data_IF_886034207248
#
_entry.id   IF_886034207248
#
_cell.length_a   1.000
_cell.length_b   1.000
_cell.length_c   1.000
_cell.angle_alpha   90.00
_cell.angle_beta   90.00
_cell.angle_gamma   90.00
#
_symmetry.space_group_name_H-M   'P 1'
#
loop_
_entity.id
_entity.type
_entity.pdbx_description
1 polymer ?
#
# COMPACT_ATOMS: atom_id res chain seq x y z
N UNK A 1 34.53 -42.75 -11.52
CA UNK A 1 33.57 -41.78 -12.15
C UNK A 1 33.36 -40.68 -10.78
N UNK A 2 33.99 -39.96 -11.16
CA UNK A 2 33.51 -38.53 -10.84
C UNK A 2 32.32 -37.88 -10.77
N UNK A 3 31.24 -37.88 -9.82
CA UNK A 3 30.21 -36.89 -9.89
C UNK A 3 30.79 -35.63 -9.94
N UNK A 4 30.38 -34.69 -11.06
CA UNK A 4 30.90 -33.27 -10.59
C UNK A 4 29.31 -32.63 -10.11
N UNK A 5 29.51 -31.74 -9.07
CA UNK A 5 28.19 -31.39 -8.40
C UNK A 5 28.75 -29.60 -8.66
N UNK A 6 28.13 -29.18 -9.67
CA UNK A 6 27.83 -27.96 -10.72
C UNK A 6 27.20 -27.43 -9.28
N UNK A 7 28.05 -26.15 -8.58
CA UNK A 7 27.77 -25.19 -7.73
C UNK A 7 27.13 -23.80 -8.49
N UNK A 8 26.18 -23.92 -8.45
CA UNK A 8 25.60 -22.53 -9.00
C UNK A 8 25.95 -21.24 -8.51
N UNK A 9 26.33 -20.23 -8.80
CA UNK A 9 27.63 -19.04 -8.47
C UNK A 9 26.65 -18.60 -7.76
N UNK A 10 26.85 -18.00 -6.33
CA UNK A 10 26.22 -16.91 -5.44
C UNK A 10 26.36 -15.87 -5.62
N UNK A 11 25.89 -14.78 -6.45
CA UNK A 11 26.32 -13.95 -7.39
C UNK A 11 24.79 -13.25 -7.40
N UNK A 12 23.76 -13.17 -6.35
CA UNK A 12 22.76 -12.12 -6.93
C UNK A 12 23.02 -10.77 -5.60
N UNK A 13 23.93 -10.30 -5.78
CA UNK A 13 24.19 -9.00 -5.45
C UNK A 13 24.09 -8.44 -6.42
N UNK A 14 22.64 -7.93 -7.20
CA UNK A 14 22.60 -7.54 -8.53
C UNK A 14 21.85 -6.22 -8.36
N UNK A 15 21.81 -5.06 -8.59
CA UNK A 15 21.39 -4.20 -9.31
C UNK A 15 19.45 -3.33 -8.65
N UNK A 16 19.50 -2.71 -7.51
CA UNK A 16 19.54 -1.68 -7.20
C UNK A 16 19.84 -0.84 -7.81
N UNK A 17 19.35 -0.80 -8.91
CA UNK A 17 19.28 0.50 -9.86
C UNK A 17 18.93 1.77 -9.00
N UNK A 18 19.66 2.97 -8.94
CA UNK A 18 19.25 3.87 -8.43
C UNK A 18 17.93 4.64 -8.80
N UNK A 19 17.43 5.07 -7.45
CA UNK A 19 16.15 5.22 -7.81
C UNK A 19 15.64 6.40 -9.18
N UNK A 20 15.48 6.13 -10.01
CA UNK A 20 15.46 7.60 -10.86
C UNK A 20 14.62 8.79 -10.05
N UNK A 21 15.40 9.76 -9.92
CA UNK A 21 14.50 11.30 -9.61
C UNK A 21 13.50 11.66 -9.72
N UNK A 22 13.14 10.83 -11.23
CA UNK A 22 11.56 12.16 -12.15
C UNK A 22 11.11 11.52 -12.22
N UNK A 23 10.04 11.52 -11.43
CA UNK A 23 8.48 11.23 -11.22
C UNK A 23 7.79 12.71 -11.73
N UNK A 24 6.71 12.33 -12.79
CA UNK A 24 5.55 13.30 -12.96
C UNK A 24 4.97 13.44 -11.64
N UNK A 25 4.72 14.79 -10.87
CA UNK A 25 3.77 14.77 -10.18
C UNK A 25 2.74 15.97 -10.76
N UNK A 26 1.48 15.65 -10.67
CA UNK A 26 -0.05 16.31 -10.86
C UNK A 26 -0.55 16.44 -10.04
N UNK A 27 -2.21 17.32 -10.55
CA UNK A 27 -3.33 17.06 -9.75
C UNK A 27 -4.52 16.98 -10.84
N UNK A 28 -5.29 16.41 -10.45
CA UNK A 28 -6.43 15.91 -10.94
C UNK A 28 -7.81 16.83 -10.26
N UNK A 29 -8.68 17.74 -10.94
CA UNK A 29 -9.79 18.10 -10.61
C UNK A 29 -11.02 17.13 -10.43
N UNK A 30 -11.51 16.63 -9.18
CA UNK A 30 -12.35 16.49 -9.21
C UNK A 30 -14.03 16.77 -9.58
N UNK A 31 -15.04 15.83 -9.61
CA UNK A 31 -16.30 17.06 -10.20
C UNK A 31 -16.95 17.54 -8.69
N UNK A 32 -16.33 16.82 -7.95
CA UNK A 32 -17.06 18.41 -6.57
C UNK A 32 -16.37 19.28 -5.91
N UNK A 33 -15.24 19.32 -6.76
CA UNK A 33 -14.59 20.98 -6.92
C UNK A 33 -13.00 20.23 -5.68
N UNK A 34 -13.15 19.15 -5.63
CA UNK A 34 -12.02 18.67 -5.05
C UNK A 34 -10.50 18.55 -5.46
N UNK A 35 -9.19 17.99 -5.25
CA UNK A 35 -8.01 17.92 -6.08
C UNK A 35 -7.72 16.26 -5.63
N UNK A 36 -7.10 15.53 -6.31
CA UNK A 36 -6.69 14.10 -6.29
C UNK A 36 -5.28 14.28 -7.09
N UNK A 37 -3.78 14.57 -5.72
CA UNK A 37 -2.64 14.82 -6.28
C UNK A 37 -2.28 13.40 -6.61
N UNK A 38 -1.29 13.19 -7.39
CA UNK A 38 -0.94 11.55 -7.53
C UNK A 38 0.76 11.89 -8.14
N UNK A 39 1.47 10.94 -8.53
CA UNK A 39 2.46 10.90 -8.96
C UNK A 39 2.89 9.97 -9.92
N UNK A 40 3.82 9.92 -10.98
CA UNK A 40 3.55 8.73 -12.12
C UNK A 40 5.11 8.58 -12.17
N UNK A 41 5.19 6.89 -12.13
CA UNK A 41 6.65 6.25 -12.52
C UNK A 41 6.41 5.72 -13.49
N UNK A 42 7.64 4.89 -13.68
CA UNK A 42 7.85 3.63 -14.26
C UNK A 42 8.45 3.96 -16.44
N UNK A 43 7.70 3.08 -16.91
CA UNK A 43 7.50 3.65 -18.40
C UNK A 43 6.03 4.61 -18.86
N UNK A 44 6.08 5.50 -19.41
CA UNK A 44 4.54 6.33 -19.27
C UNK A 44 3.96 5.76 -20.67
N UNK A 45 4.63 5.05 -21.46
CA UNK A 45 3.50 4.15 -22.27
C UNK A 45 3.41 2.95 -22.21
N UNK A 46 3.76 2.09 -20.86
CA UNK A 46 3.76 0.88 -20.20
C UNK A 46 2.05 0.87 -19.85
N UNK A 47 1.90 -0.57 -19.57
CA UNK A 47 0.74 -0.75 -19.10
C UNK A 47 0.19 -0.59 -17.48
N UNK A 48 -1.06 0.51 -17.68
CA UNK A 48 -1.19 1.07 -16.14
C UNK A 48 -1.36 0.17 -15.04
N UNK A 49 -0.58 0.92 -14.60
CA UNK A 49 -1.03 0.44 -12.95
C UNK A 49 -1.35 1.49 -11.58
N UNK A 50 -2.26 0.98 -11.06
CA UNK A 50 -2.83 1.77 -9.59
C UNK A 50 -2.40 1.78 -8.54
N UNK A 51 -1.44 2.26 -7.89
CA UNK A 51 -0.46 1.87 -6.31
C UNK A 51 -1.44 2.86 -5.73
N UNK A 52 -1.84 2.19 -4.84
CA UNK A 52 -2.47 2.68 -3.39
C UNK A 52 -1.44 2.65 -1.88
N UNK A 53 -0.87 3.69 -1.20
CA UNK A 53 -0.01 3.68 -0.64
C UNK A 53 -0.50 3.28 1.03
N UNK A 54 0.78 2.48 1.99
CA UNK A 54 0.08 2.59 2.99
C UNK A 54 -0.67 3.58 4.15
N UNK A 55 -1.00 3.19 4.95
CA UNK A 55 -1.34 4.23 6.46
C UNK A 55 -0.26 4.33 7.57
N UNK A 56 0.08 5.56 7.63
CA UNK A 56 0.37 6.75 7.24
C UNK A 56 1.07 6.69 5.76
N UNK A 57 1.14 7.23 4.59
CA UNK A 57 2.07 7.46 3.48
C UNK A 57 1.70 8.40 2.28
N UNK A 58 2.24 8.14 1.26
CA UNK A 58 1.90 9.03 0.50
C UNK A 58 2.45 8.49 -1.37
N UNK A 59 1.89 9.32 -2.05
CA UNK A 59 2.29 8.90 -3.88
C UNK A 59 4.14 8.76 -3.88
N UNK A 60 4.99 9.06 -3.14
CA UNK A 60 5.86 9.26 -2.78
C UNK A 60 6.73 7.76 -2.88
N UNK A 61 5.93 6.77 -1.81
CA UNK A 61 6.64 5.83 -1.72
C UNK A 61 6.40 4.67 -3.13
N UNK A 62 5.48 5.21 -3.81
CA UNK A 62 5.50 4.19 -5.17
C UNK A 62 7.13 4.40 -5.99
N UNK A 63 7.88 5.16 -5.60
CA UNK A 63 8.84 5.22 -6.66
C UNK A 63 10.20 3.97 -5.82
N UNK A 64 9.81 3.86 -5.30
CA UNK A 64 10.70 2.36 -4.94
C UNK A 64 10.68 1.36 -6.00
N UNK A 65 9.30 1.52 -5.99
CA UNK A 65 9.45 0.08 -7.65
C UNK A 65 9.34 1.07 -9.06
N UNK A 66 9.82 2.69 -9.35
CA UNK A 66 9.70 3.21 -10.48
C UNK A 66 10.69 2.20 -11.42
N UNK A 67 12.20 1.68 -10.84
CA UNK A 67 12.80 1.15 -11.89
C UNK A 67 12.07 -0.56 -12.46
N UNK A 68 11.96 -1.05 -11.66
CA UNK A 68 11.18 -2.76 -11.45
C UNK A 68 9.82 -2.33 -12.60
N UNK A 69 9.15 -0.72 -12.56
CA UNK A 69 7.92 -0.48 -13.06
C UNK A 69 8.28 -0.59 -14.65
N UNK A 70 9.62 0.32 -14.61
CA UNK A 70 9.71 0.08 -16.33
C UNK A 70 10.70 -0.90 -17.24
N UNK A 71 10.91 -1.27 -16.21
CA UNK A 71 11.66 -2.91 -16.40
C UNK A 71 10.85 -3.57 -16.98
N UNK A 72 8.92 -3.65 -16.39
CA UNK A 72 7.65 -4.67 -16.18
C UNK A 72 7.56 -3.63 -17.64
N UNK A 73 7.49 -2.42 -18.51
CA UNK A 73 6.75 -1.98 -19.09
C UNK A 73 5.55 -1.50 -18.61
N UNK A 74 5.19 -1.02 -16.93
CA UNK A 74 4.67 -0.34 -16.86
C UNK A 74 4.56 0.88 -16.30
N UNK A 75 3.08 1.74 -16.34
CA UNK A 75 2.73 2.77 -16.13
C UNK A 75 2.34 3.05 -14.92
N UNK A 76 3.09 3.06 -13.60
CA UNK A 76 2.78 3.52 -12.66
C UNK A 76 2.09 4.63 -11.96
N UNK A 77 0.96 4.52 -12.05
CA UNK A 77 0.06 5.73 -11.41
C UNK A 77 -0.04 5.76 -9.84
N UNK A 78 0.26 6.33 -8.91
CA UNK A 78 -0.17 6.98 -7.38
C UNK A 78 -0.58 7.79 -6.92
N UNK A 79 -2.01 7.55 -6.99
CA UNK A 79 -3.15 8.55 -6.47
C UNK A 79 -2.69 8.67 -4.46
N UNK A 80 -2.78 9.88 -4.18
CA UNK A 80 -3.06 10.11 -2.93
C UNK A 80 -4.44 10.28 -2.23
N UNK A 81 -4.52 9.49 -1.20
CA UNK A 81 -5.81 9.48 -1.15
C UNK A 81 -6.12 10.72 -0.20
N UNK A 82 -7.64 10.94 -0.36
CA UNK A 82 -7.93 12.63 0.64
C UNK A 82 -7.53 13.31 2.22
N UNK A 83 -7.04 14.02 1.47
CA UNK A 83 -6.19 14.67 3.03
C UNK A 83 -4.65 14.28 2.80
N UNK A 84 -3.90 13.23 2.42
CA UNK A 84 -2.68 13.18 2.04
C UNK A 84 -2.01 14.22 1.04
N UNK A 85 -0.76 14.47 1.05
CA UNK A 85 -0.02 14.88 0.17
C UNK A 85 -0.61 16.26 -0.77
N UNK A 86 -0.71 16.24 -1.50
CA UNK A 86 -1.98 16.75 -2.42
C UNK A 86 -3.17 17.04 -2.23
N UNK A 87 -3.35 16.30 -2.32
CA UNK A 87 -5.07 15.92 -2.77
C UNK A 87 -5.97 16.38 -1.34
N UNK A 88 -7.07 17.02 -1.95
CA UNK A 88 -7.78 18.10 -0.82
C UNK A 88 -8.47 16.78 0.35
N UNK A 89 -8.72 17.56 1.30
CA UNK A 89 -9.10 16.70 2.20
C UNK A 89 -10.73 16.49 1.96
N UNK A 90 -11.84 15.24 2.58
CA UNK A 90 -12.73 14.91 2.50
C UNK A 90 -13.30 14.74 3.89
N UNK A 91 -14.42 15.19 4.56
CA UNK A 91 -13.98 14.86 6.06
C UNK A 91 -15.28 13.88 5.97
N UNK A 92 -15.96 12.73 6.82
CA UNK A 92 -16.99 12.20 6.73
C UNK A 92 -16.70 11.27 5.62
N UNK A 93 -15.90 10.91 5.31
CA UNK A 93 -15.44 9.53 4.02
C UNK A 93 -15.88 8.45 4.32
N UNK A 94 -16.54 7.48 3.37
CA UNK A 94 -16.49 5.74 3.80
C UNK A 94 -14.91 5.22 2.41
N UNK A 95 -15.18 4.22 2.96
CA UNK A 95 -14.54 3.31 2.45
C UNK A 95 -14.47 3.43 0.65
N UNK A 96 -16.19 3.24 0.35
CA UNK A 96 -16.65 3.04 -1.05
C UNK A 96 -16.46 4.52 -1.57
N UNK A 97 -16.59 5.55 -1.22
CA UNK A 97 -16.23 6.79 -2.00
C UNK A 97 -14.35 6.84 -2.80
N UNK A 98 -14.00 6.29 -2.10
CA UNK A 98 -12.43 6.05 -3.20
C UNK A 98 -12.48 5.56 -4.64
N UNK A 99 -13.35 4.67 -4.85
CA UNK A 99 -13.42 3.92 -6.07
C UNK A 99 -14.44 4.94 -6.92
N UNK A 100 -14.98 6.05 -6.51
CA UNK A 100 -15.19 7.25 -7.63
C UNK A 100 -14.25 8.19 -7.92
N UNK A 101 -13.87 8.20 -6.86
CA UNK A 101 -12.66 9.89 -6.99
C UNK A 101 -11.60 8.71 -7.96
N UNK A 102 -11.17 7.40 -7.75
CA UNK A 102 -10.13 6.93 -8.68
C UNK A 102 -10.78 6.86 -10.07
N UNK A 103 -12.29 6.79 -10.39
CA UNK A 103 -13.01 6.79 -11.49
C UNK A 103 -12.55 7.77 -12.45
N UNK A 104 -12.78 8.57 -12.04
CA UNK A 104 -13.11 10.38 -12.19
C UNK A 104 -11.72 10.53 -12.22
N UNK A 105 -10.89 9.94 -11.62
CA UNK A 105 -9.23 10.77 -11.84
C UNK A 105 -8.48 9.79 -12.91
N UNK A 106 -9.27 8.40 -13.25
CA UNK A 106 -8.42 7.60 -14.21
C UNK A 106 -9.10 8.12 -16.04
N UNK A 107 -10.24 8.37 -15.87
CA UNK A 107 -11.16 9.45 -16.66
C UNK A 107 -10.31 10.30 -16.85
N UNK A 108 -9.82 11.62 -16.09
CA UNK A 108 -8.93 12.24 -16.75
C UNK A 108 -7.48 12.16 -17.24
N UNK A 109 -7.29 10.73 -16.94
CA UNK A 109 -5.95 10.70 -17.21
C UNK A 109 -5.92 9.95 -18.36
N UNK A 110 -6.88 9.51 -19.04
CA UNK A 110 -7.28 8.69 -20.32
C UNK A 110 -7.34 6.95 -20.31
N UNK A 111 -7.42 6.50 -18.94
CA UNK A 111 -7.04 5.60 -18.45
C UNK A 111 -8.54 4.92 -18.46
N UNK A 112 -8.72 3.98 -19.39
CA UNK A 112 -10.36 3.31 -19.69
C UNK A 112 -10.02 1.53 -19.05
N UNK A 113 -8.77 1.00 -19.11
CA UNK A 113 -8.81 -0.21 -17.98
C UNK A 113 -7.16 -0.28 -17.33
N UNK A 114 -7.28 -0.70 -16.25
CA UNK A 114 -5.85 -0.40 -15.37
C UNK A 114 -5.99 -1.38 -14.26
N UNK A 115 -4.93 -2.13 -13.78
CA UNK A 115 -4.85 -2.64 -12.81
C UNK A 115 -4.31 -1.97 -11.41
N UNK A 116 -4.67 -2.81 -10.13
CA UNK A 116 -4.38 -1.98 -8.91
C UNK A 116 -3.72 -3.08 -8.22
N UNK A 117 -2.95 -1.79 -7.26
CA UNK A 117 -1.72 -2.71 -6.45
C UNK A 117 -2.34 -1.84 -4.96
N UNK A 118 -2.70 -2.29 -3.84
CA UNK A 118 -2.77 -2.15 -2.50
C UNK A 118 -1.74 -2.29 -1.41
N UNK A 119 -0.81 -1.78 -0.58
CA UNK A 119 -0.22 -2.52 0.48
C UNK A 119 -0.02 -1.35 1.57
N UNK A 120 -0.66 -2.71 2.42
CA UNK A 120 -1.02 -2.24 4.16
C UNK A 120 -2.00 -1.72 3.93
N UNK A 121 -2.42 -1.00 4.56
CA UNK A 121 -3.91 0.73 4.42
C UNK A 121 -4.24 0.41 2.96
N UNK A 122 -3.19 0.43 2.33
CA UNK A 122 -4.04 0.58 0.47
C UNK A 122 -4.41 -0.79 0.47
N UNK A 123 -4.59 -1.61 0.80
CA UNK A 123 -5.22 -2.98 0.36
C UNK A 123 -6.58 -2.95 0.46
N UNK A 124 -7.73 -2.10 1.35
CA UNK A 124 -8.87 -1.84 1.68
C UNK A 124 -9.23 -1.19 0.05
N UNK A 125 -8.84 -0.27 -0.20
CA UNK A 125 -8.77 0.33 -0.87
C UNK A 125 -8.86 -0.39 -2.44
N UNK A 126 -7.89 -0.89 -2.64
CA UNK A 126 -7.56 -1.80 -3.95
C UNK A 126 -8.86 -3.10 -3.93
N UNK A 127 -9.25 -3.59 -3.04
CA UNK A 127 -10.43 -4.21 -2.88
C UNK A 127 -11.81 -3.93 -3.10
N UNK A 128 -11.89 -2.23 -2.68
CA UNK A 128 -12.82 -1.58 -3.16
C UNK A 128 -12.94 -1.11 -4.51
N UNK A 129 -11.98 -1.11 -5.17
CA UNK A 129 -11.67 -0.56 -6.76
C UNK A 129 -11.97 -1.96 -7.17
N UNK A 130 -11.56 -3.08 -6.92
CA UNK A 130 -12.00 -4.49 -7.86
C UNK A 130 -13.32 -4.84 -7.50
N UNK A 131 -14.49 -4.44 -6.47
CA UNK A 131 -15.26 -4.87 -6.49
C UNK A 131 -16.01 -3.63 -6.85
N UNK A 132 -16.07 -2.68 -7.12
CA UNK A 132 -17.26 -1.28 -7.49
C UNK A 132 -17.06 -1.27 -9.10
N UNK A 133 -15.58 -1.40 -9.66
CA UNK A 133 -15.13 -0.91 -11.15
C UNK A 133 -14.85 -2.46 -11.60
N UNK A 134 -15.28 -3.24 -11.74
CA UNK A 134 -15.05 -4.52 -12.50
C UNK A 134 -15.19 -4.37 -13.68
N UNK A 135 -15.65 -3.67 -14.22
CA UNK A 135 -15.72 -3.12 -15.70
C UNK A 135 -13.65 -2.41 -16.27
N UNK A 136 -13.60 -1.77 -15.50
CA UNK A 136 -12.40 -0.93 -15.44
C UNK A 136 -11.03 -1.81 -14.29
N UNK A 137 -11.29 -2.12 -13.63
CA UNK A 137 -9.91 -2.85 -13.04
C UNK A 137 -9.92 -4.47 -13.45
N UNK A 138 -8.88 -4.82 -14.39
CA UNK A 138 -8.38 -6.13 -15.05
C UNK A 138 -7.94 -6.78 -13.69
N UNK A 139 -7.34 -6.40 -12.73
CA UNK A 139 -6.18 -7.69 -11.84
C UNK A 139 -5.95 -6.24 -10.68
N UNK A 140 -6.23 -7.17 -9.67
CA UNK A 140 -6.03 -6.65 -8.34
C UNK A 140 -4.95 -7.13 -7.84
N UNK A 141 -4.02 -6.59 -7.06
CA UNK A 141 -2.97 -6.76 -6.10
C UNK A 141 -3.16 -6.07 -4.81
N UNK A 142 -3.07 -6.77 -3.76
CA UNK A 142 -3.36 -6.66 -2.20
C UNK A 142 -1.87 -7.24 -1.40
N UNK A 143 -0.64 -6.64 -0.94
CA UNK A 143 0.13 -6.60 -0.43
C UNK A 143 -0.09 -6.35 1.33
N UNK A 144 0.50 -7.48 2.39
CA UNK A 144 0.61 -7.21 3.98
C UNK A 144 -1.01 -6.23 4.54
N UNK A 145 -2.07 -6.65 3.52
CA UNK A 145 -2.87 -5.33 4.05
C UNK A 145 -4.29 -5.93 5.02
N UNK A 146 -4.61 -5.15 5.35
CA UNK A 146 -5.51 -5.26 6.37
C UNK A 146 -6.76 -6.02 6.06
N UNK A 147 -7.78 -6.75 6.74
CA UNK A 147 -8.93 -7.28 6.84
C UNK A 147 -10.01 -6.57 7.06
N UNK A 148 -11.51 -6.95 6.95
CA UNK A 148 -12.50 -6.13 6.98
C UNK A 148 -12.60 -6.91 8.96
N UNK A 149 -13.07 -5.31 9.44
CA UNK A 149 -12.88 -5.49 10.87
C UNK A 149 -13.34 -6.24 12.01
N UNK A 150 -14.19 -7.39 11.34
CA UNK A 150 -14.70 -8.71 12.31
C UNK A 150 -13.45 -9.63 12.28
N UNK A 151 -12.88 -10.16 11.14
CA UNK A 151 -11.53 -10.67 10.68
C UNK A 151 -10.45 -10.02 11.44
N UNK A 152 -10.13 -8.57 11.24
CA UNK A 152 -9.16 -7.98 11.97
C UNK A 152 -9.38 -8.21 13.55
N UNK A 153 -10.19 -7.65 14.14
CA UNK A 153 -10.15 -8.06 15.67
C UNK A 153 -10.04 -9.62 15.69
N UNK A 154 -10.66 -10.35 15.22
CA UNK A 154 -10.64 -12.04 15.64
C UNK A 154 -8.85 -12.41 15.43
N UNK A 155 -8.29 -11.51 14.88
CA UNK A 155 -6.72 -12.52 14.25
C UNK A 155 -5.98 -11.62 15.33
N UNK A 156 -6.18 -10.59 16.56
CA UNK A 156 -5.33 -9.64 17.20
C UNK A 156 -5.50 -10.30 18.76
N UNK A 157 -4.37 -10.23 19.21
CA UNK A 157 -4.41 -10.91 20.58
C UNK A 157 -5.39 -9.90 21.50
N UNK A 158 -6.02 -10.63 22.58
CA UNK A 158 -7.08 -9.60 23.32
C UNK A 158 -6.62 -8.39 23.62
N UNK A 159 -5.27 -7.83 24.68
CA UNK A 159 -5.43 -6.93 24.69
C UNK A 159 -4.83 -5.79 23.57
N UNK A 160 -4.55 -6.26 22.13
CA UNK A 160 -4.73 -5.40 20.68
C UNK A 160 -6.28 -4.85 20.86
N UNK A 161 -6.86 -6.00 20.89
CA UNK A 161 -8.29 -5.85 20.37
C UNK A 161 -8.62 -4.75 21.58
N UNK A 162 -8.47 -4.52 22.53
CA UNK A 162 -9.05 -3.90 23.53
C UNK A 162 -8.58 -2.18 22.85
N UNK A 163 -7.19 -2.61 22.42
CA UNK A 163 -6.78 -1.11 22.30
C UNK A 163 -7.10 -0.93 20.51
N UNK A 164 -6.87 -1.62 19.91
CA UNK A 164 -8.16 -1.17 18.30
C UNK A 164 -9.46 -0.58 18.60
N UNK A 165 -10.03 -0.99 19.97
CA UNK A 165 -11.24 -0.88 20.19
C UNK A 165 -11.24 0.73 20.86
N UNK A 166 -10.49 0.88 21.45
CA UNK A 166 -9.93 2.21 22.10
C UNK A 166 -9.69 3.48 20.61
N UNK A 167 -8.60 2.78 19.81
CA UNK A 167 -8.32 3.65 19.08
C UNK A 167 -10.01 4.77 18.01
N UNK A 168 -11.03 3.72 17.88
CA UNK A 168 -12.02 3.97 17.27
C UNK A 168 -12.52 5.75 18.10
N UNK A 169 -12.22 5.45 19.47
CA UNK A 169 -12.57 6.97 20.13
C UNK A 169 -11.37 8.13 18.99
N UNK A 170 -11.96 8.95 18.79
CA UNK A 170 -10.99 9.92 18.10
C UNK A 170 -10.38 10.93 18.83
N UNK A 171 -11.03 11.12 20.06
CA UNK A 171 -10.70 11.79 21.24
C UNK A 171 -9.42 11.81 22.42
N UNK A 172 -9.09 10.21 22.01
CA UNK A 172 -7.98 9.46 22.72
C UNK A 172 -6.52 9.61 21.56
N UNK A 173 -7.32 9.46 20.43
CA UNK A 173 -5.62 9.63 19.73
C UNK A 173 -5.93 11.15 19.28
N UNK A 174 -6.84 11.78 18.75
CA UNK A 174 -6.64 13.19 18.57
C UNK A 174 -5.46 13.83 19.14
N UNK A 175 -4.85 13.78 20.10
CA UNK A 175 -3.81 14.68 20.66
C UNK A 175 -2.35 13.57 20.22
N UNK A 176 -2.57 12.50 19.98
CA UNK A 176 -1.45 11.73 19.94
C UNK A 176 -0.77 11.74 18.52
N UNK A 177 -1.88 11.59 17.49
CA UNK A 177 -1.40 11.91 16.47
C UNK A 177 -0.80 12.84 15.77
N UNK A 178 -1.03 14.12 16.09
CA UNK A 178 -0.84 16.05 15.45
C UNK A 178 0.57 15.50 16.40
N UNK A 179 1.02 15.01 18.18
CA UNK A 179 2.34 14.92 18.44
C UNK A 179 3.36 14.09 17.36
N UNK A 180 2.50 13.03 17.03
CA UNK A 180 3.62 12.02 16.58
C UNK A 180 3.78 12.59 15.05
N UNK A 181 2.95 13.51 14.55
CA UNK A 181 3.40 14.23 13.22
C UNK A 181 4.04 15.61 13.44
N UNK A 182 4.18 15.92 14.20
CA UNK A 182 5.39 16.96 14.96
C UNK A 182 6.57 16.38 15.09
N UNK A 183 6.52 15.22 15.95
CA UNK A 183 8.02 14.28 15.41
C UNK A 183 8.72 14.16 14.65
N UNK A 184 7.96 13.56 13.65
CA UNK A 184 8.37 13.02 12.25
C UNK A 184 8.65 13.99 11.77
N UNK A 185 8.20 15.13 11.72
CA UNK A 185 8.68 16.23 11.22
C UNK A 185 9.82 16.83 11.74
N UNK A 186 10.22 16.59 12.99
CA UNK A 186 11.06 17.54 13.88
C UNK A 186 12.02 16.53 13.64
N UNK A 187 12.02 14.81 14.08
CA UNK A 187 12.97 14.58 14.28
C UNK A 187 13.02 12.64 13.75
N UNK A 188 12.77 13.02 11.87
CA UNK A 188 12.35 11.99 11.49
C UNK A 188 13.17 10.56 11.43
N UNK A 189 14.86 10.42 11.68
CA UNK A 189 15.22 9.75 11.90
C UNK A 189 15.40 8.84 13.24
N UNK A 190 15.02 9.60 14.37
CA UNK A 190 14.80 8.97 15.55
C UNK A 190 13.10 7.99 15.68
N UNK A 191 12.51 8.65 15.00
CA UNK A 191 11.07 8.13 14.83
C UNK A 191 11.12 6.88 14.09
N UNK A 192 11.60 6.53 13.20
CA UNK A 192 12.10 5.56 12.48
C UNK A 192 13.08 4.40 13.08
N UNK A 193 13.86 5.22 13.66
CA UNK A 193 14.93 4.04 14.81
C UNK A 193 14.16 3.43 15.88
N UNK A 194 12.65 4.35 16.58
CA UNK A 194 11.97 3.75 17.56
C UNK A 194 11.01 2.69 16.70
N UNK A 195 10.31 2.82 15.86
CA UNK A 195 9.66 2.37 14.86
C UNK A 195 10.59 0.70 14.59
N UNK A 196 11.36 0.61 14.51
CA UNK A 196 11.99 -0.87 13.86
C UNK A 196 12.53 -1.44 14.83
N UNK A 197 12.27 -0.78 16.01
CA UNK A 197 12.68 -1.64 17.08
C UNK A 197 11.31 -3.07 17.47
N UNK A 198 10.25 -2.59 17.16
CA UNK A 198 8.89 -3.31 16.82
C UNK A 198 9.11 -3.98 16.02
N UNK A 199 9.62 -3.95 14.70
CA UNK A 199 9.39 -4.85 13.94
C UNK A 199 10.42 -5.97 13.56
N UNK A 200 9.88 -7.20 13.12
CA UNK A 200 11.06 -8.44 12.90
C UNK A 200 12.05 -8.12 12.36
N UNK A 201 13.35 -9.36 12.78
CA UNK A 201 14.72 -8.64 12.00
C UNK A 201 14.51 -8.87 10.40
N UNK A 202 13.87 -9.26 9.54
CA UNK A 202 13.77 -8.89 8.07
C UNK A 202 13.37 -7.38 8.10
N UNK A 203 12.32 -7.18 8.46
CA UNK A 203 11.77 -6.07 8.54
C UNK A 203 12.55 -4.71 9.15
N UNK A 204 13.34 -4.67 9.90
CA UNK A 204 14.60 -4.33 10.61
C UNK A 204 15.27 -3.65 8.89
N UNK A 205 16.52 -4.96 8.92
CA UNK A 205 17.03 -5.46 7.32
C UNK A 205 16.66 -4.51 6.59
N UNK A 206 15.68 -4.45 5.87
CA UNK A 206 15.38 -3.65 5.13
C UNK A 206 14.93 -2.49 4.91
N UNK A 207 14.35 -1.71 6.19
CA UNK A 207 13.87 -0.30 6.57
C UNK A 207 15.50 -0.05 7.11
N UNK A 208 16.73 -0.64 7.44
CA UNK A 208 17.76 -0.20 7.83
C UNK A 208 18.90 0.05 6.11
N UNK A 209 18.22 -0.06 5.07
CA UNK A 209 19.05 0.48 3.52
C UNK A 209 18.53 1.68 3.45
N UNK A 210 19.71 2.49 3.04
CA UNK A 210 19.45 4.03 2.82
C UNK A 210 18.69 4.76 2.45
N UNK A 211 18.43 4.14 1.00
CA UNK A 211 17.25 4.76 -0.21
C UNK A 211 16.14 4.00 0.39
N UNK A 212 15.74 2.94 1.13
CA UNK A 212 14.81 2.60 1.37
C UNK A 212 14.14 3.33 2.89
N UNK A 213 15.42 3.55 3.98
CA UNK A 213 14.76 4.68 5.20
C UNK A 213 14.42 5.90 4.56
N UNK A 214 15.19 7.16 3.52
CA UNK A 214 15.25 7.83 3.31
C UNK A 214 13.58 8.10 2.75
N UNK A 215 13.29 7.45 1.71
CA UNK A 215 12.04 7.15 0.77
C UNK A 215 10.93 6.98 1.81
N UNK A 216 11.23 6.04 2.39
CA UNK A 216 10.45 6.08 3.54
C UNK A 216 10.17 7.42 4.78
N UNK A 217 10.78 7.96 4.90
CA UNK A 217 10.79 9.48 5.85
C UNK A 217 10.48 10.19 4.98
N UNK A 218 11.06 10.71 3.29
CA UNK A 218 10.00 11.02 1.96
C UNK A 218 8.90 11.82 2.66
N UNK A 219 8.17 10.07 2.26
CA UNK A 219 6.70 9.40 2.13
C UNK A 219 5.71 9.89 3.38
N UNK A 220 6.53 9.82 4.46
CA UNK A 220 6.07 10.18 5.67
C UNK A 220 5.82 11.60 5.75
N UNK A 221 6.80 12.42 5.43
CA UNK A 221 7.16 13.92 5.48
C UNK A 221 5.86 14.14 5.14
N UNK A 222 5.59 14.42 3.48
CA UNK A 222 4.34 14.18 2.61
C UNK A 222 2.99 13.32 3.00
N UNK A 223 2.97 12.67 3.43
CA UNK A 223 1.89 12.44 4.14
C UNK A 223 1.23 13.33 5.33
N UNK A 224 2.15 14.10 6.26
CA UNK A 224 1.75 14.65 7.00
C UNK A 224 1.72 16.56 6.44
N UNK A 225 2.22 16.77 5.70
CA UNK A 225 2.14 17.75 4.38
C UNK A 225 0.95 18.79 5.44
N UNK A 226 -0.53 18.08 5.56
CA UNK A 226 -1.74 18.94 5.52
C UNK A 226 -2.23 18.65 7.00
N UNK A 227 -1.01 18.56 8.05
CA UNK A 227 -1.26 17.48 9.33
C UNK A 227 -1.60 16.16 9.23
N UNK A 228 -2.33 15.71 10.39
CA UNK A 228 -2.52 14.11 10.83
C UNK A 228 -3.73 13.83 10.92
N UNK A 229 -4.88 14.99 10.35
CA UNK A 229 -6.66 14.38 10.58
C UNK A 229 -6.31 13.43 9.16
N UNK A 230 -5.70 12.91 8.27
CA UNK A 230 -6.15 12.19 6.82
C UNK A 230 -5.92 11.25 7.77
N UNK A 231 -5.32 10.85 8.60
CA UNK A 231 -4.08 9.60 9.12
C UNK A 231 -5.15 9.06 9.91
N UNK A 232 -6.11 10.46 10.84
CA UNK A 232 -7.14 9.92 11.63
C UNK A 232 -8.02 9.79 11.37
N UNK A 233 -8.37 10.00 10.50
CA UNK A 233 -9.63 9.70 9.81
C UNK A 233 -9.87 8.16 8.91
N UNK A 234 -8.82 7.69 8.72
CA UNK A 234 -8.59 6.89 8.07
C UNK A 234 -8.19 5.42 8.58
N UNK A 235 -7.93 5.95 10.01
CA UNK A 235 -7.45 4.80 11.16
C UNK A 235 -8.89 4.44 11.61
N UNK A 236 -9.79 5.72 11.81
CA UNK A 236 -11.28 5.70 11.98
C UNK A 236 -12.10 4.97 10.95
N UNK A 237 -11.39 4.33 9.38
CA UNK A 237 -12.56 4.65 8.84
C UNK A 237 -12.08 2.41 8.60
N UNK A 238 -10.90 2.34 8.79
CA UNK A 238 -10.28 0.93 8.58
C UNK A 238 -11.10 -0.01 10.42
N UNK A 239 -11.29 0.75 11.40
CA UNK A 239 -12.41 0.30 12.32
C UNK A 239 -13.90 0.03 12.12
N UNK A 240 -14.60 0.61 11.23
CA UNK A 240 -15.64 0.24 10.62
C UNK A 240 -15.66 -0.56 9.29
N UNK A 241 -16.90 -1.16 9.10
CA UNK A 241 -17.51 -2.14 8.15
C UNK A 241 -16.86 -1.64 6.65
N UNK A 242 -16.38 -2.41 5.53
CA UNK A 242 -16.05 -1.39 4.59
C UNK A 242 -17.25 -1.57 3.64
N UNK A 243 -18.30 -1.70 3.98
CA UNK A 243 -19.75 -1.49 3.26
C UNK A 243 -19.95 -2.01 2.06
N UNK A 244 -18.57 -3.43 1.91
CA UNK A 244 -19.02 -4.32 0.65
C UNK A 244 -18.79 -5.45 1.62
N UNK A 245 -18.99 -7.00 0.56
CA UNK A 245 -18.75 -8.15 0.95
C UNK A 245 -17.36 -8.55 -0.05
N UNK A 246 -15.91 -8.85 0.54
CA UNK A 246 -15.15 -9.09 -0.22
C UNK A 246 -15.14 -10.53 -1.20
N UNK A 247 -15.90 -10.96 -0.84
CA UNK A 247 -16.48 -12.50 -1.20
C UNK A 247 -17.51 -11.81 -2.99
N UNK A 248 -17.87 -10.63 -2.68
CA UNK A 248 -18.25 -10.29 -4.26
C UNK A 248 -17.78 -9.84 -4.93
N UNK A 249 -16.32 -10.06 -4.40
CA UNK A 249 -15.59 -9.48 -5.81
C UNK A 249 -14.89 -10.04 -6.94
N UNK A 250 -15.17 -9.46 -8.44
CA UNK A 250 -15.11 -10.50 -9.48
C UNK A 250 -13.75 -10.40 -10.32
N UNK A 251 -13.10 -9.32 -10.04
CA UNK A 251 -11.70 -9.53 -10.55
C UNK A 251 -11.27 -10.43 -10.13
N UNK A 252 -9.84 -11.18 -10.80
CA UNK A 252 -8.52 -11.38 -10.19
C UNK A 252 -7.89 -10.93 -8.99
N UNK A 253 -7.29 -12.17 -7.75
CA UNK A 253 -6.92 -10.91 -6.91
C UNK A 253 -5.57 -11.91 -6.57
N UNK A 254 -4.40 -10.98 -6.88
CA UNK A 254 -3.49 -11.61 -6.33
C UNK A 254 -2.68 -11.40 -4.65
N UNK A 255 -2.84 -12.02 -3.78
CA UNK A 255 -2.28 -11.84 -2.59
C UNK A 255 -0.96 -12.06 -2.32
N UNK A 256 0.14 -11.27 -1.59
CA UNK A 256 1.01 -11.39 -0.78
C UNK A 256 1.10 -11.40 0.99
N UNK A 257 1.72 -11.88 1.87
CA UNK A 257 1.61 -11.33 3.21
C UNK A 257 2.98 -12.30 3.49
N UNK A 258 3.31 -11.85 3.70
CA UNK A 258 4.27 -12.52 5.10
C UNK A 258 4.05 -12.86 6.41
N UNK A 259 4.41 -13.95 6.65
CA UNK A 259 4.20 -15.03 7.70
C UNK A 259 4.74 -13.89 9.10
N UNK A 260 5.65 -13.76 9.38
CA UNK A 260 6.69 -12.61 10.06
C UNK A 260 5.92 -11.14 10.32
N UNK A 261 4.67 -11.03 9.65
CA UNK A 261 4.75 -9.36 9.92
C UNK A 261 3.40 -9.44 11.12
N UNK A 262 4.39 -8.63 11.97
CA UNK A 262 3.62 -8.16 13.33
C UNK A 262 3.24 -6.69 13.32
N UNK A 263 3.03 -6.05 12.15
CA UNK A 263 1.72 -4.99 12.16
C UNK A 263 0.71 -5.25 11.77
N UNK A 264 0.92 -6.45 10.84
CA UNK A 264 -0.69 -6.93 10.33
C UNK A 264 -0.99 -8.15 10.76
N UNK A 265 -1.78 -9.11 11.18
CA UNK A 265 -0.75 -10.38 11.37
C UNK A 265 -1.43 -11.22 10.48
N UNK A 266 -0.32 -12.05 9.56
CA UNK A 266 -0.55 -13.40 8.41
C UNK A 266 -2.59 -13.67 8.17
N UNK A 267 -2.98 -13.72 9.48
CA UNK A 267 -4.66 -13.95 9.57
C UNK A 267 -5.41 -13.05 8.71
N UNK A 268 -4.71 -11.89 9.19
CA UNK A 268 -5.77 -10.76 7.93
C UNK A 268 -5.79 -11.37 6.50
N UNK A 269 -4.61 -11.58 5.89
CA UNK A 269 -4.28 -12.01 4.53
C UNK A 269 -5.22 -13.56 4.36
N UNK A 270 -4.70 -14.73 5.34
CA UNK A 270 -5.48 -15.50 5.41
C UNK A 270 -7.37 -15.52 5.14
N UNK A 271 -7.40 -14.95 5.80
CA UNK A 271 -9.04 -14.44 5.81
C UNK A 271 -9.38 -13.98 4.10
N UNK A 272 -8.69 -12.88 3.78
CA UNK A 272 -8.65 -12.01 2.34
C UNK A 272 -8.66 -13.34 1.43
N UNK A 273 -7.33 -14.32 1.76
CA UNK A 273 -7.68 -15.28 0.77
C UNK A 273 -8.34 -16.51 0.42
N UNK A 274 -9.20 -16.68 1.90
CA UNK A 274 -10.21 -17.55 1.49
C UNK A 274 -11.42 -16.75 1.54
N UNK A 275 -11.88 -15.37 1.36
CA UNK A 275 -12.91 -15.16 0.95
C UNK A 275 -13.52 -14.47 -0.15
N UNK A 276 -12.34 -14.39 -0.91
CA UNK A 276 -11.88 -13.05 -2.39
C UNK A 276 -12.44 -14.89 -3.48
N UNK A 277 -12.99 -14.87 -4.44
CA UNK A 277 -13.37 -16.21 -4.84
C UNK A 277 -12.52 -16.44 -6.20
N UNK A 278 -11.58 -15.71 -6.82
CA UNK A 278 -10.33 -15.58 -7.24
C UNK A 278 -9.31 -14.95 -6.70
N UNK A 279 -8.96 -15.65 -5.89
CA UNK A 279 -7.74 -15.74 -4.64
C UNK A 279 -6.14 -16.11 -5.40
N UNK A 280 -5.55 -15.90 -5.64
CA UNK A 280 -4.13 -16.83 -5.87
C UNK A 280 -3.37 -15.76 -4.40
N UNK A 281 -3.06 -16.76 -3.55
CA UNK A 281 -2.70 -16.01 -2.59
C UNK A 281 -1.11 -16.96 -2.28
N UNK A 282 0.02 -15.88 -1.90
CA UNK A 282 1.54 -16.58 -1.40
C UNK A 282 1.88 -16.13 0.28
N UNK A 283 2.06 -16.92 0.73
CA UNK A 283 2.48 -16.73 2.40
C UNK A 283 4.23 -16.78 2.31
N UNK A 284 4.60 -15.75 3.16
CA UNK A 284 5.93 -16.48 2.79
C UNK A 284 6.43 -15.82 4.04
N UNK A 285 7.33 -17.43 4.25
CA UNK A 285 7.51 -17.51 5.57
C UNK A 285 8.51 -16.71 6.38
N UNK A 286 9.76 -16.24 5.80
CA UNK A 286 10.56 -15.48 6.69
C UNK A 286 10.23 -14.00 6.37
N UNK A 287 9.23 -13.52 5.40
CA UNK A 287 8.79 -12.15 5.04
C UNK A 287 7.98 -11.55 6.34
N UNK A 288 8.29 -9.95 7.26
CA UNK A 288 7.70 -9.27 7.14
C UNK A 288 6.58 -8.64 6.41
N UNK A 289 5.78 -7.44 7.36
CA UNK A 289 5.24 -6.24 6.34
C UNK A 289 6.16 -5.43 5.31
N UNK A 290 7.55 -5.26 5.35
CA UNK A 290 8.19 -3.96 4.67
C UNK A 290 8.92 -4.89 2.98
N UNK A 291 8.26 -6.31 3.14
CA UNK A 291 8.78 -7.36 2.24
C UNK A 291 8.65 -6.64 0.95
N UNK A 292 7.41 -6.07 0.64
CA UNK A 292 7.09 -5.56 -0.74
C UNK A 292 8.23 -4.62 -1.28
N UNK A 293 8.90 -4.05 -0.05
CA UNK A 293 10.20 -3.24 -1.19
C UNK A 293 11.08 -3.72 -1.53
N UNK A 294 11.24 -5.34 -1.62
CA UNK A 294 12.20 -6.05 -1.77
C UNK A 294 11.76 -6.88 -3.03
N UNK A 295 10.23 -7.13 -3.21
CA UNK A 295 8.99 -7.82 -3.90
C UNK A 295 8.46 -7.06 -4.89
N UNK A 296 8.84 -6.15 -5.41
CA UNK A 296 8.04 -5.41 -5.92
C UNK A 296 8.34 -5.48 -7.53
N UNK A 297 9.73 -6.73 -7.56
CA UNK A 297 9.59 -7.00 -9.40
C UNK A 297 8.66 -8.51 -9.42
N UNK A 298 8.54 -9.46 -8.42
CA UNK A 298 7.56 -10.37 -8.68
C UNK A 298 6.49 -9.99 -8.73
N UNK A 299 5.78 -8.81 -7.60
CA UNK A 299 4.22 -8.24 -7.59
C UNK A 299 3.77 -8.11 -8.98
N UNK A 300 4.60 -6.91 -9.63
CA UNK A 300 4.61 -5.90 -10.71
C UNK A 300 4.43 -7.26 -11.69
N UNK A 301 5.51 -8.06 -11.60
CA UNK A 301 5.34 -9.05 -13.11
C UNK A 301 4.21 -10.09 -12.91
N UNK A 302 4.09 -10.40 -12.29
CA UNK A 302 2.93 -11.04 -11.65
C UNK A 302 1.24 -10.53 -12.50
N UNK A 303 1.55 -9.33 -11.73
CA UNK A 303 0.18 -8.57 -12.19
C UNK A 303 0.04 -8.10 -14.04
N UNK A 304 1.01 -8.17 -14.37
CA UNK A 304 1.53 -7.69 -16.02
C UNK A 304 1.04 -8.84 -16.79
N UNK A 305 1.15 -9.86 -16.00
CA UNK A 305 1.15 -11.29 -16.62
C UNK A 305 -0.68 -11.41 -16.57
N UNK A 306 -0.93 -11.18 -15.35
CA UNK A 306 -2.43 -11.92 -15.15
C UNK A 306 -3.63 -10.83 -16.02
N UNK A 307 -3.12 -9.71 -16.51
CA UNK A 307 -3.87 -8.53 -17.06
C UNK A 307 -4.00 -8.71 -18.89
N UNK A 308 -4.30 -9.64 -18.87
CA UNK A 308 -4.30 -10.35 -20.42
C UNK A 308 -5.47 -10.92 -20.52
#
# INVERSE_FOLDING_TARGET
MKSQHDSLPSSCSALIAQPSRSGITGTVALADGRYLGYAEYGDPGGWPLVFFHGTPGSRVLARLAAAQARLAGIRLLAPERPGYGLSTPQPGRRLLDWPDDVRQWADALGLDRFAVLGVSGGGPYAAACAWQLPDRVSVAGIVSSLAPKDAMLSSLPRLQQCLAQLVRHTWLTGPALPLLAALARRWPANLITVLAWSLPPADRAILAQPDVQQLHLDSLMEAFRQGSQATAAELALFSRPWGFSVAAVQVPVFLWHGIADRLLPVAMGRYLANQIPDCQARFLPDAGHLWIFQGYLEVLATLRRSAR
#
